data_IF_452714301035
#
_entry.id   IF_452714301035
#
_cell.length_a   1.000
_cell.length_b   1.000
_cell.length_c   1.000
_cell.angle_alpha   90.00
_cell.angle_beta   90.00
_cell.angle_gamma   90.00
#
_symmetry.space_group_name_H-M   'P 1'
#
loop_
_entity.id
_entity.type
_entity.pdbx_description
1 polymer ?
#
# COMPACT_ATOMS: atom_id res chain seq x y z
N UNK A 1 -15.44 20.34 4.78
CA UNK A 1 -14.17 20.05 4.29
C UNK A 1 -13.74 18.64 4.78
N UNK A 2 -14.52 17.84 4.54
CA UNK A 2 -13.51 16.26 4.89
C UNK A 2 -12.29 16.26 4.18
N UNK A 3 -11.34 16.97 4.83
CA UNK A 3 -10.13 15.67 4.26
C UNK A 3 -9.91 14.46 4.03
N UNK A 4 -10.74 13.63 3.18
CA UNK A 4 -10.40 12.70 2.69
C UNK A 4 -8.76 11.58 2.66
N UNK A 5 -8.17 11.49 4.00
CA UNK A 5 -7.00 11.07 3.78
C UNK A 5 -7.03 10.22 2.74
N UNK A 6 -6.27 10.11 1.45
CA UNK A 6 -5.66 9.75 0.84
C UNK A 6 -4.26 8.62 1.51
N UNK A 7 -4.71 7.82 2.82
CA UNK A 7 -3.84 7.24 3.79
C UNK A 7 -3.42 5.53 3.42
N UNK A 8 -2.85 5.13 3.05
CA UNK A 8 -2.97 3.63 3.02
C UNK A 8 -3.26 3.05 4.62
N UNK A 9 -4.10 2.14 4.35
CA UNK A 9 -4.58 1.48 5.54
C UNK A 9 -4.28 0.04 5.58
N UNK A 10 -3.73 -0.67 6.64
CA UNK A 10 -3.21 -1.83 6.61
C UNK A 10 -3.33 -2.39 7.97
N UNK A 11 -3.31 -4.10 7.63
CA UNK A 11 -3.99 -4.79 9.09
C UNK A 11 -2.67 -5.92 8.69
N UNK A 12 -1.96 -6.15 10.01
CA UNK A 12 -1.59 -7.49 10.40
C UNK A 12 -2.41 -8.34 11.06
N UNK A 13 -2.87 -9.71 11.20
CA UNK A 13 -3.30 -10.58 12.19
C UNK A 13 -2.68 -11.88 12.20
N UNK A 14 -2.75 -12.31 13.64
CA UNK A 14 -2.51 -13.52 13.33
C UNK A 14 -3.46 -14.58 12.77
N UNK A 15 -3.44 -15.85 11.94
CA UNK A 15 -3.88 -16.79 11.10
C UNK A 15 -3.48 -18.08 11.20
N UNK A 16 -3.91 -18.76 12.31
CA UNK A 16 -3.79 -20.15 12.79
C UNK A 16 -2.06 -20.38 12.81
N UNK A 17 -0.92 -20.46 12.24
CA UNK A 17 0.26 -20.65 12.16
C UNK A 17 1.18 -19.91 11.33
N UNK A 18 0.26 -18.75 10.99
CA UNK A 18 0.85 -17.96 9.92
C UNK A 18 -0.01 -16.73 10.17
N UNK A 19 0.21 -15.55 10.08
CA UNK A 19 0.13 -13.99 9.60
C UNK A 19 -0.64 -13.48 8.70
N UNK A 20 -1.71 -12.95 8.28
CA UNK A 20 -2.48 -12.49 7.35
C UNK A 20 -2.14 -11.10 7.83
N UNK A 21 -1.68 -10.36 6.09
CA UNK A 21 -1.76 -8.92 6.26
C UNK A 21 -2.51 -8.79 5.20
N UNK A 22 -2.75 -7.28 4.81
CA UNK A 22 -3.60 -6.39 3.98
C UNK A 22 -2.84 -5.30 4.22
N UNK A 23 -3.29 -4.73 2.58
CA UNK A 23 -2.62 -2.81 2.97
C UNK A 23 -4.31 -2.55 1.55
N UNK A 24 -4.64 -1.73 2.02
CA UNK A 24 -6.12 -0.71 1.34
C UNK A 24 -6.11 0.92 1.36
N UNK A 25 -6.12 1.11 -0.11
CA UNK A 25 -6.23 2.77 -0.57
C UNK A 25 -7.62 2.08 -0.74
N UNK A 26 -7.85 3.91 -0.36
CA UNK A 26 -9.88 4.35 -0.95
C UNK A 26 -10.50 2.81 -1.40
N UNK A 27 -10.44 2.17 -0.30
CA UNK A 27 -11.26 0.74 -0.57
C UNK A 27 -10.74 -0.21 -1.84
N UNK A 28 -9.70 -0.11 -2.27
CA UNK A 28 -9.13 -0.64 -3.31
C UNK A 28 -8.17 -1.80 -2.70
N UNK A 29 -7.86 -2.82 -2.86
CA UNK A 29 -6.69 -3.78 -2.38
C UNK A 29 -5.68 -3.18 -2.79
N UNK A 30 -4.26 -3.42 -2.40
CA UNK A 30 -3.25 -3.10 -3.03
C UNK A 30 -2.26 -4.12 -2.43
N UNK A 31 -2.78 -5.01 -2.03
CA UNK A 31 -2.09 -6.39 -1.88
C UNK A 31 -2.48 -6.84 -0.33
N UNK A 32 -2.10 -8.63 -0.57
CA UNK A 32 -2.93 -9.45 1.20
C UNK A 32 -2.38 -10.32 0.70
N UNK A 33 -2.00 -11.44 1.58
CA UNK A 33 -1.44 -12.49 2.13
C UNK A 33 -1.13 -13.15 3.30
N UNK A 34 -1.13 -14.40 3.12
CA UNK A 34 -0.25 -14.82 4.37
C UNK A 34 1.31 -15.03 4.75
N UNK A 35 1.95 -14.56 5.45
CA UNK A 35 3.04 -15.04 6.21
C UNK A 35 3.73 -15.85 6.91
N UNK A 36 5.10 -16.49 6.88
CA UNK A 36 5.33 -17.36 8.70
C UNK A 36 5.60 -16.40 9.49
N UNK A 37 5.59 -15.26 9.72
CA UNK A 37 5.78 -14.48 10.48
C UNK A 37 4.94 -13.23 10.67
N UNK A 38 4.97 -12.24 12.04
CA UNK A 38 4.41 -10.93 12.21
C UNK A 38 5.60 -10.19 11.27
N UNK A 39 7.05 -10.37 11.68
CA UNK A 39 7.96 -9.70 10.88
C UNK A 39 7.73 -9.27 9.14
N UNK A 40 8.02 -10.47 8.62
CA UNK A 40 7.66 -10.81 6.99
C UNK A 40 6.43 -10.27 6.69
N UNK A 41 5.16 -10.71 7.28
CA UNK A 41 3.83 -9.65 7.47
C UNK A 41 4.24 -8.09 6.89
N UNK A 42 4.79 -7.50 8.34
CA UNK A 42 5.21 -6.19 8.62
C UNK A 42 5.85 -5.75 7.23
N UNK A 43 7.03 -6.52 6.97
CA UNK A 43 7.70 -6.28 5.35
C UNK A 43 6.59 -6.44 4.07
N UNK A 44 5.83 -6.83 3.68
CA UNK A 44 5.03 -7.11 2.61
C UNK A 44 3.85 -5.64 2.73
N UNK A 45 3.69 -5.10 4.24
CA UNK A 45 3.01 -3.84 4.12
C UNK A 45 3.98 -2.92 3.62
N UNK A 46 5.28 -2.71 4.29
CA UNK A 46 6.25 -1.35 3.78
C UNK A 46 6.37 -1.82 2.42
N UNK A 47 6.37 -3.02 2.05
CA UNK A 47 6.53 -2.67 0.79
C UNK A 47 5.61 -2.03 -0.23
N UNK A 48 4.25 -2.51 0.19
CA UNK A 48 3.11 -1.79 -0.50
C UNK A 48 2.98 -0.31 -0.52
N UNK A 49 3.32 -0.33 0.64
CA UNK A 49 2.81 1.50 0.91
C UNK A 49 4.22 2.05 0.31
N UNK A 50 5.42 1.54 0.16
CA UNK A 50 6.78 2.50 -0.79
C UNK A 50 6.02 2.27 -2.65
N UNK A 51 5.76 1.50 -2.84
CA UNK A 51 5.45 1.02 -4.02
C UNK A 51 4.16 2.19 -4.23
N UNK A 52 3.34 2.54 -3.22
CA UNK A 52 2.62 3.36 -3.53
C UNK A 52 2.72 4.39 -3.38
N UNK A 53 3.88 4.67 -2.96
CA UNK A 53 4.29 6.06 -2.65
C UNK A 53 5.25 6.40 -3.93
N UNK A 54 5.58 5.90 -4.48
CA UNK A 54 6.35 5.95 -5.83
C UNK A 54 5.36 6.09 -7.26
N UNK A 55 4.53 5.44 -6.94
CA UNK A 55 3.49 5.64 -8.05
C UNK A 55 2.54 7.17 -7.75
N UNK A 56 2.38 7.56 -6.24
CA UNK A 56 1.79 9.32 -6.35
C UNK A 56 3.05 9.80 -6.64
N UNK A 57 3.94 10.01 -6.77
CA UNK A 57 5.13 10.78 -6.65
C UNK A 57 5.18 10.66 -8.63
N UNK A 58 5.26 9.38 -9.25
CA UNK A 58 5.33 9.13 -10.46
C UNK A 58 3.99 10.04 -11.58
N UNK A 59 2.77 9.77 -10.74
CA UNK A 59 1.73 10.66 -11.08
C UNK A 59 1.89 11.97 -11.21
N UNK A 60 2.57 12.77 -10.41
CA UNK A 60 2.81 14.54 -10.12
C UNK A 60 3.58 15.18 -11.11
N UNK A 61 4.81 13.69 -11.85
CA UNK A 61 5.30 14.28 -12.45
C UNK A 61 4.83 13.86 -13.66
N UNK A 62 4.15 14.13 -14.04
CA UNK A 62 2.98 14.13 -15.51
C UNK A 62 3.88 14.74 -16.70
N UNK A 63 4.59 14.70 -17.85
CA UNK A 63 5.82 15.37 -18.63
C UNK A 63 4.43 16.29 -19.10
N UNK A 64 5.40 17.52 -18.85
CA UNK A 64 4.95 18.62 -19.69
C UNK A 64 4.60 18.06 -20.89
N UNK A 65 3.86 18.14 -21.70
CA UNK A 65 3.52 17.43 -23.43
C UNK A 65 4.36 19.14 -23.91
N UNK A 66 5.67 19.12 -24.90
CA UNK A 66 5.86 20.11 -25.38
C UNK A 66 5.35 20.07 -26.58
N UNK A 67 4.13 20.68 -26.81
CA UNK A 67 3.42 21.31 -28.05
C UNK A 67 4.65 21.90 -29.17
N UNK A 68 4.91 21.57 -29.60
CA UNK A 68 5.87 22.23 -30.40
C UNK A 68 4.95 22.16 -32.24
#
# INVERSE_FOLDING_TARGET
MSTTSSGVRFSIRPAGRAWFWSAVRDGAVLGEGLAGSRAIAAAFVIRQICRACDEETAGEIAPVANAA
#
